data_IF_740316901996
#
_entry.id   IF_740316901996
#
_cell.length_a   1.000
_cell.length_b   1.000
_cell.length_c   1.000
_cell.angle_alpha   90.00
_cell.angle_beta   90.00
_cell.angle_gamma   90.00
#
_symmetry.space_group_name_H-M   'P 1'
#
loop_
_entity.id
_entity.type
_entity.pdbx_description
1 polymer ?
#
# COMPACT_ATOMS: atom_id res chain seq x y z
N UNK A 1 -7.25 16.28 51.15
CA UNK A 1 -6.72 16.04 49.76
C UNK A 1 -7.26 16.87 48.48
N UNK A 2 -6.67 17.15 47.80
CA UNK A 2 -6.65 18.16 46.77
C UNK A 2 -7.29 17.12 45.34
N UNK A 3 -8.38 18.05 45.12
CA UNK A 3 -9.17 17.02 44.06
C UNK A 3 -8.34 17.07 42.83
N UNK A 4 -7.47 15.60 42.38
CA UNK A 4 -7.08 15.92 40.94
C UNK A 4 -7.82 15.99 40.03
N UNK A 5 -7.45 16.52 38.86
CA UNK A 5 -8.18 17.15 38.09
C UNK A 5 -7.79 16.10 37.10
N UNK A 6 -9.03 15.88 36.07
CA UNK A 6 -8.51 14.78 34.52
C UNK A 6 -7.40 14.95 33.60
N UNK A 7 -6.23 14.20 33.59
CA UNK A 7 -5.38 14.52 32.59
C UNK A 7 -5.79 14.51 31.36
N UNK A 8 -7.03 14.43 30.81
CA UNK A 8 -7.22 14.61 28.91
C UNK A 8 -7.75 16.12 28.77
N UNK A 9 -7.32 16.27 27.54
CA UNK A 9 -7.91 17.40 26.30
C UNK A 9 -9.38 17.75 26.28
N UNK A 10 -10.10 18.64 26.06
CA UNK A 10 -11.41 19.12 25.67
C UNK A 10 -11.11 18.94 24.13
N UNK A 11 -12.13 18.92 23.12
CA UNK A 11 -12.18 19.26 21.67
C UNK A 11 -11.60 20.65 21.54
N UNK A 12 -11.65 21.58 22.58
CA UNK A 12 -10.69 22.81 22.05
C UNK A 12 -9.19 22.47 22.17
N UNK A 13 -8.95 21.69 22.90
CA UNK A 13 -7.50 21.19 23.39
C UNK A 13 -7.18 22.07 24.80
N UNK A 14 -7.93 22.31 25.30
CA UNK A 14 -7.98 22.38 27.04
C UNK A 14 -7.89 21.56 27.39
N UNK A 15 -6.85 21.60 28.62
CA UNK A 15 -6.99 21.02 30.33
C UNK A 15 -8.27 20.38 30.33
N UNK A 16 -8.68 19.35 31.02
CA UNK A 16 -10.02 18.95 31.30
C UNK A 16 -10.03 19.54 33.08
N UNK A 17 -11.24 20.08 33.12
CA UNK A 17 -11.61 20.78 34.70
C UNK A 17 -12.42 20.26 35.33
N UNK A 18 -12.54 18.67 35.02
CA UNK A 18 -13.45 17.85 35.77
C UNK A 18 -12.58 16.95 36.72
N UNK A 19 -13.56 16.81 37.79
CA UNK A 19 -12.76 15.71 38.10
C UNK A 19 -12.06 14.40 37.87
N UNK A 20 -10.96 14.06 38.52
CA UNK A 20 -10.74 13.02 37.87
C UNK A 20 -10.93 11.66 38.81
N UNK A 21 -11.04 10.31 38.28
CA UNK A 21 -11.85 8.94 39.04
C UNK A 21 -10.08 8.24 38.80
N UNK A 22 -10.07 6.78 39.87
CA UNK A 22 -8.89 6.44 40.29
C UNK A 22 -8.20 6.40 39.30
N UNK A 23 -8.05 5.98 37.79
CA UNK A 23 -7.90 5.92 36.55
C UNK A 23 -7.09 7.54 36.26
N UNK A 24 -7.09 8.37 36.51
CA UNK A 24 -6.81 9.80 36.51
C UNK A 24 -7.52 10.49 35.19
N UNK A 25 -8.92 9.51 35.28
CA UNK A 25 -9.83 10.45 34.14
C UNK A 25 -10.93 10.70 34.51
N UNK A 26 -11.89 11.79 34.10
CA UNK A 26 -13.23 11.97 34.69
C UNK A 26 -14.21 11.33 33.96
N UNK A 27 -15.40 11.02 33.81
CA UNK A 27 -16.51 10.19 33.95
C UNK A 27 -16.85 9.90 32.25
N UNK A 28 -16.22 11.83 31.54
CA UNK A 28 -16.66 11.93 30.09
C UNK A 28 -15.07 11.49 29.48
N UNK A 29 -14.21 11.24 29.65
CA UNK A 29 -12.77 10.93 29.50
C UNK A 29 -12.32 9.50 29.61
N UNK A 30 -13.52 8.48 29.91
CA UNK A 30 -12.92 7.45 30.15
C UNK A 30 -12.68 6.73 31.50
N UNK A 31 -13.35 7.83 32.31
CA UNK A 31 -12.84 7.41 33.71
C UNK A 31 -13.38 6.35 34.35
N UNK A 32 -14.82 5.87 33.71
CA UNK A 32 -15.54 4.76 33.97
C UNK A 32 -15.07 3.18 33.53
N UNK A 33 -13.95 3.43 32.50
CA UNK A 33 -13.33 2.40 31.89
C UNK A 33 -12.89 1.64 32.62
N UNK A 34 -13.72 0.23 32.60
CA UNK A 34 -12.51 -0.72 33.60
C UNK A 34 -11.59 -1.80 32.71
N UNK A 35 -11.22 -1.46 31.71
CA UNK A 35 -10.50 -2.27 30.70
C UNK A 35 -11.27 -3.17 30.11
N UNK A 36 -10.28 -4.11 29.22
CA UNK A 36 -11.16 -5.39 28.37
C UNK A 36 -11.31 -6.40 30.00
N UNK A 37 -12.54 -6.99 29.61
CA UNK A 37 -13.08 -8.33 31.25
C UNK A 37 -11.62 -9.17 31.50
N UNK A 38 -10.87 -9.67 29.82
CA UNK A 38 -9.58 -10.12 30.45
C UNK A 38 -8.10 -9.38 30.15
N UNK A 39 -7.61 -8.80 31.49
CA UNK A 39 -6.75 -8.26 31.22
C UNK A 39 -5.46 -8.72 30.46
N UNK A 40 -5.46 -10.51 30.42
CA UNK A 40 -4.78 -10.59 29.43
C UNK A 40 -4.63 -10.21 28.00
N UNK A 41 -5.51 -9.55 27.16
CA UNK A 41 -6.01 -9.16 26.27
C UNK A 41 -5.52 -7.78 25.99
N UNK A 42 -4.98 -7.05 26.85
CA UNK A 42 -4.95 -5.51 27.01
C UNK A 42 -3.39 -5.57 26.05
N UNK A 43 -2.23 -6.10 26.60
CA UNK A 43 -1.73 -5.78 25.49
C UNK A 43 -1.82 -6.60 23.89
N UNK A 44 -1.30 -5.62 22.90
CA UNK A 44 -1.29 -6.37 21.34
C UNK A 44 -3.02 -6.68 21.38
N UNK A 45 -4.09 -6.02 21.51
CA UNK A 45 -5.15 -5.53 21.22
C UNK A 45 -5.61 -4.93 19.74
N UNK A 46 -6.03 -5.71 18.56
CA UNK A 46 -6.12 -5.41 17.08
C UNK A 46 -7.35 -4.30 17.17
N UNK A 47 -8.35 -4.15 18.69
CA UNK A 47 -9.30 -3.73 18.47
C UNK A 47 -9.71 -2.24 17.90
N UNK A 48 -8.77 -1.42 17.80
CA UNK A 48 -9.07 -0.34 17.09
C UNK A 48 -8.12 -0.16 16.12
N UNK A 49 -7.47 -1.62 15.53
CA UNK A 49 -7.09 -1.22 13.82
C UNK A 49 -8.22 -1.61 12.79
N UNK A 50 -8.13 -0.44 12.00
CA UNK A 50 -9.04 -0.17 11.18
C UNK A 50 -8.72 -1.29 9.52
N UNK A 51 -7.48 -0.82 8.82
CA UNK A 51 -7.34 -1.20 7.99
C UNK A 51 -5.51 -1.53 7.28
N UNK A 52 -5.07 -1.90 9.21
CA UNK A 52 -3.32 -1.95 9.13
C UNK A 52 -2.63 -1.24 8.15
N UNK A 53 -3.01 -0.14 7.49
CA UNK A 53 -1.92 0.88 6.94
C UNK A 53 -0.93 1.07 7.83
N UNK A 54 -1.04 1.63 9.15
CA UNK A 54 -0.04 2.00 10.18
C UNK A 54 0.68 0.95 11.41
N UNK A 55 0.36 -0.22 10.55
CA UNK A 55 1.09 -1.19 11.48
C UNK A 55 3.25 -1.15 10.90
N UNK A 56 3.31 -1.31 12.15
CA UNK A 56 4.95 -1.41 11.77
C UNK A 56 5.25 -2.97 11.85
N UNK A 57 5.35 -3.32 10.53
CA UNK A 57 5.63 -4.32 9.88
C UNK A 57 7.59 -4.98 10.46
N UNK A 58 8.02 -6.04 10.72
CA UNK A 58 9.57 -5.85 11.16
C UNK A 58 9.36 -7.61 10.59
N UNK A 59 10.67 -7.86 10.04
CA UNK A 59 10.98 -9.39 9.75
C UNK A 59 10.75 -10.21 10.25
N UNK A 60 11.84 -10.14 11.66
CA UNK A 60 11.29 -11.25 12.71
C UNK A 60 9.68 -10.97 13.46
N UNK A 61 8.60 -10.28 13.06
CA UNK A 61 7.07 -10.57 13.14
C UNK A 61 6.30 -11.07 12.42
N UNK A 62 6.84 -11.22 10.95
CA UNK A 62 6.25 -11.98 10.12
C UNK A 62 5.85 -13.76 9.98
N UNK A 63 4.81 -13.63 9.78
CA UNK A 63 4.28 -15.36 9.85
C UNK A 63 4.61 -16.06 8.89
N UNK A 64 4.64 -17.61 8.87
CA UNK A 64 5.98 -18.59 7.88
C UNK A 64 5.47 -18.19 6.65
N UNK A 65 3.86 -17.95 6.48
CA UNK A 65 3.43 -17.93 5.48
C UNK A 65 3.39 -16.35 4.42
N UNK A 66 3.36 -15.05 5.17
CA UNK A 66 4.28 -14.18 5.49
C UNK A 66 5.91 -14.02 4.72
N UNK A 67 6.80 -14.81 5.29
CA UNK A 67 8.31 -15.46 5.04
C UNK A 67 8.31 -15.66 3.90
N UNK A 68 7.29 -16.64 3.29
CA UNK A 68 7.09 -17.07 2.07
C UNK A 68 7.02 -16.36 0.71
N UNK A 69 6.11 -15.63 1.32
CA UNK A 69 5.68 -14.42 0.56
C UNK A 69 6.77 -13.44 0.04
N UNK A 70 7.45 -13.03 1.06
CA UNK A 70 8.07 -12.16 1.14
C UNK A 70 9.58 -11.89 0.10
N UNK A 71 10.13 -14.00 0.41
CA UNK A 71 11.04 -14.45 -0.75
C UNK A 71 10.75 -14.74 -2.07
N UNK A 72 9.05 -14.70 -2.45
CA UNK A 72 8.44 -14.70 -3.56
C UNK A 72 8.23 -13.64 -4.72
N UNK A 73 8.15 -12.46 -3.35
CA UNK A 73 7.51 -11.33 -4.04
C UNK A 73 8.98 -10.40 -4.85
N UNK A 74 8.89 -10.31 -6.19
CA UNK A 74 10.07 -9.73 -6.64
C UNK A 74 10.13 -8.01 -6.30
N UNK A 75 11.31 -7.65 -6.01
CA UNK A 75 11.59 -6.06 -5.87
C UNK A 75 12.06 -5.55 -7.46
N UNK A 76 12.40 -6.34 -8.91
CA UNK A 76 12.55 -5.41 -9.47
C UNK A 76 11.14 -4.98 -10.22
N UNK A 77 11.68 -3.67 -10.74
CA UNK A 77 10.43 -2.84 -10.67
C UNK A 77 9.66 -3.15 -11.98
N UNK A 78 10.49 -3.99 -13.17
CA UNK A 78 9.74 -3.69 -14.19
C UNK A 78 8.74 -4.89 -14.39
N UNK A 79 9.48 -6.28 -13.54
CA UNK A 79 8.37 -7.10 -12.66
C UNK A 79 7.09 -6.64 -12.06
N UNK A 80 7.28 -5.94 -11.14
CA UNK A 80 6.40 -5.06 -10.30
C UNK A 80 5.39 -4.43 -11.41
N UNK A 81 5.90 -3.86 -12.05
CA UNK A 81 4.70 -3.22 -12.85
C UNK A 81 3.79 -3.96 -13.97
N UNK A 82 4.71 -4.84 -14.41
CA UNK A 82 4.38 -6.01 -15.33
C UNK A 82 3.13 -6.78 -14.60
N UNK A 83 3.22 -7.00 -13.48
CA UNK A 83 2.76 -7.95 -12.50
C UNK A 83 1.16 -7.23 -12.67
N UNK A 84 1.57 -6.19 -11.95
CA UNK A 84 0.11 -5.07 -11.80
C UNK A 84 -0.61 -4.66 -13.27
N UNK A 85 -0.03 -4.68 -13.96
CA UNK A 85 -0.45 -4.74 -15.15
C UNK A 85 -1.50 -5.94 -15.45
N UNK A 86 -0.62 -6.96 -15.43
CA UNK A 86 -1.78 -8.37 -16.11
C UNK A 86 -2.42 -8.76 -14.71
N UNK A 87 -2.19 -8.37 -13.53
CA UNK A 87 -3.43 -8.41 -12.63
C UNK A 87 -4.54 -7.24 -13.00
N UNK A 88 -4.33 -6.31 -13.32
CA UNK A 88 -5.58 -5.52 -13.89
C UNK A 88 -6.59 -5.83 -14.80
N UNK A 89 -5.82 -6.35 -15.78
CA UNK A 89 -6.18 -7.00 -17.11
C UNK A 89 -7.19 -7.79 -16.62
N UNK A 90 -6.61 -9.00 -15.68
CA UNK A 90 -7.89 -9.90 -15.22
C UNK A 90 -8.71 -9.57 -14.13
N UNK A 91 -8.64 -8.15 -13.66
CA UNK A 91 -9.84 -7.37 -12.68
C UNK A 91 -10.94 -6.33 -13.50
N UNK A 92 -10.48 -6.07 -14.74
CA UNK A 92 -11.49 -5.69 -15.98
C UNK A 92 -11.86 -6.81 -16.12
N UNK A 93 -11.39 -7.81 -16.58
CA UNK A 93 -12.32 -9.42 -17.20
C UNK A 93 -13.19 -9.34 -16.45
N UNK A 94 -12.46 -9.32 -15.08
CA UNK A 94 -13.87 -10.13 -13.86
C UNK A 94 -14.74 -9.11 -14.08
N UNK A 95 -14.79 -7.81 -13.74
CA UNK A 95 -15.36 -6.65 -13.85
C UNK A 95 -16.81 -6.90 -14.73
N UNK A 96 -16.34 -6.84 -15.70
CA UNK A 96 -16.96 -6.77 -17.69
C UNK A 96 -17.80 -8.09 -17.40
N UNK A 97 -17.45 -9.25 -16.80
CA UNK A 97 -18.12 -10.48 -16.72
C UNK A 97 -19.57 -10.55 -15.98
N UNK A 98 -18.85 -9.29 -14.26
CA UNK A 98 -20.29 -8.83 -13.51
C UNK A 98 -21.28 -7.99 -14.40
N UNK A 99 -20.88 -7.37 -14.90
CA UNK A 99 -21.67 -6.46 -16.10
C UNK A 99 -22.85 -6.90 -16.50
N UNK A 100 -22.21 -8.08 -17.73
CA UNK A 100 -23.07 -8.79 -18.36
C UNK A 100 -24.12 -9.93 -17.74
N UNK A 101 -23.78 -10.66 -16.87
CA UNK A 101 -24.66 -10.89 -15.53
C UNK A 101 -25.45 -10.26 -14.97
N UNK A 102 -25.46 -9.17 -14.73
CA UNK A 102 -26.26 -8.05 -14.37
C UNK A 102 -27.50 -7.57 -15.24
N UNK A 103 -26.66 -7.40 -16.28
CA UNK A 103 -28.08 -6.95 -17.28
C UNK A 103 -28.52 -8.27 -18.19
N UNK A 104 -28.38 -9.44 -18.12
CA UNK A 104 -28.84 -10.66 -18.18
C UNK A 104 -30.28 -11.04 -17.38
N UNK A 105 -30.21 -10.23 -16.09
CA UNK A 105 -31.09 -10.57 -14.80
C UNK A 105 -32.79 -9.82 -15.90
N UNK A 106 -33.49 -10.55 -15.03
CA UNK A 106 -35.04 -10.34 -15.32
C UNK A 106 -35.10 -8.73 -15.02
N UNK A 107 -34.75 -7.98 -14.24
CA UNK A 107 -34.65 -6.62 -13.57
C UNK A 107 -33.25 -6.23 -13.60
N UNK A 108 -32.48 -6.07 -14.51
CA UNK A 108 -31.28 -5.61 -14.33
C UNK A 108 -31.01 -4.18 -13.16
N UNK A 109 -30.33 -4.20 -12.51
CA UNK A 109 -30.18 -2.75 -11.62
C UNK A 109 -28.88 -1.60 -13.08
N UNK A 110 -29.58 -1.11 -12.86
CA UNK A 110 -28.65 0.22 -14.26
C UNK A 110 -27.01 0.77 -12.76
N UNK A 111 -27.91 1.42 -11.73
CA UNK A 111 -27.11 1.89 -10.56
C UNK A 111 -25.77 0.63 -9.91
N UNK A 112 -25.54 -0.44 -10.29
CA UNK A 112 -24.64 -1.20 -10.13
C UNK A 112 -23.65 -1.70 -11.02
N UNK A 113 -24.74 -1.51 -12.59
CA UNK A 113 -23.41 -1.20 -13.68
C UNK A 113 -22.80 -0.10 -13.61
N UNK A 114 -23.81 1.04 -13.24
CA UNK A 114 -22.76 2.19 -13.50
C UNK A 114 -21.58 1.87 -12.56
N UNK A 115 -21.71 1.38 -11.33
CA UNK A 115 -20.72 1.74 -10.42
C UNK A 115 -19.38 1.16 -10.79
N UNK A 116 -19.69 -0.40 -11.29
CA UNK A 116 -19.00 -0.91 -12.01
C UNK A 116 -17.74 -0.43 -13.44
N UNK A 117 -18.37 0.17 -14.37
CA UNK A 117 -18.01 1.07 -14.99
C UNK A 117 -17.06 2.07 -14.47
N UNK A 118 -17.68 2.89 -13.60
CA UNK A 118 -17.01 3.80 -12.87
C UNK A 118 -15.43 3.22 -12.18
N UNK A 119 -15.55 1.59 -11.68
CA UNK A 119 -14.52 1.15 -11.04
C UNK A 119 -13.17 0.56 -12.04
N UNK A 120 -14.17 0.39 -12.99
CA UNK A 120 -12.98 0.21 -15.04
C UNK A 120 -12.56 1.03 -15.24
N UNK A 121 -13.27 2.31 -15.15
CA UNK A 121 -12.07 3.56 -15.54
C UNK A 121 -11.10 4.02 -14.66
N UNK A 122 -11.65 4.12 -13.41
CA UNK A 122 -10.39 3.61 -11.95
C UNK A 122 -9.14 2.57 -12.49
N UNK A 123 -9.43 1.30 -12.94
CA UNK A 123 -8.58 0.63 -13.20
C UNK A 123 -7.47 0.75 -13.99
N UNK A 124 -8.27 1.40 -15.09
CA UNK A 124 -7.68 1.51 -16.70
C UNK A 124 -6.80 2.75 -16.36
N UNK A 125 -7.34 3.56 -15.64
CA UNK A 125 -6.36 5.18 -15.07
C UNK A 125 -4.94 4.51 -14.44
N UNK A 126 -5.33 3.63 -13.60
CA UNK A 126 -4.22 3.21 -12.62
C UNK A 126 -3.06 2.59 -14.66
N UNK A 127 -3.81 1.91 -15.03
CA UNK A 127 -3.16 1.34 -16.11
C UNK A 127 -1.96 1.73 -17.03
N UNK A 128 -3.17 2.95 -17.09
CA UNK A 128 -2.17 4.47 -17.69
C UNK A 128 -0.96 4.83 -17.33
N UNK A 129 -0.83 5.28 -16.03
CA UNK A 129 0.31 5.21 -14.91
C UNK A 129 1.28 3.90 -14.53
N UNK A 130 0.85 2.86 -14.87
CA UNK A 130 1.67 1.59 -14.57
C UNK A 130 2.87 1.67 -16.19
N UNK A 131 1.40 2.13 -17.25
CA UNK A 131 2.29 2.12 -18.75
C UNK A 131 3.43 3.11 -18.64
N UNK A 132 3.06 4.33 -18.15
CA UNK A 132 4.00 5.78 -18.34
C UNK A 132 5.48 5.38 -17.63
N UNK A 133 4.74 4.77 -16.31
CA UNK A 133 5.97 3.93 -14.98
C UNK A 133 7.35 3.01 -15.92
N UNK A 134 6.52 2.14 -16.48
CA UNK A 134 7.15 1.45 -17.31
C UNK A 134 8.17 1.74 -18.49
N UNK A 135 7.43 3.02 -19.14
CA UNK A 135 8.19 3.55 -20.52
C UNK A 135 9.79 4.27 -19.63
N UNK A 136 9.38 4.76 -18.37
CA UNK A 136 10.58 5.29 -18.13
C UNK A 136 11.75 4.64 -17.47
N UNK A 137 11.30 3.56 -16.71
CA UNK A 137 12.03 2.26 -16.18
C UNK A 137 12.86 1.70 -17.83
N UNK A 138 12.15 1.81 -18.83
CA UNK A 138 12.78 1.60 -20.22
C UNK A 138 13.96 2.18 -20.63
N UNK A 139 13.48 4.04 -20.31
CA UNK A 139 14.46 5.05 -21.13
C UNK A 139 15.61 4.92 -19.93
N UNK A 140 15.93 4.43 -18.54
CA UNK A 140 16.42 4.60 -17.78
C UNK A 140 17.37 3.32 -17.69
N UNK A 141 17.20 2.07 -18.41
CA UNK A 141 17.79 0.87 -18.62
C UNK A 141 18.81 1.21 -19.89
N UNK A 142 17.83 1.85 -20.93
CA UNK A 142 18.28 2.17 -22.30
C UNK A 142 19.71 3.65 -22.07
N UNK A 143 19.66 4.30 -21.00
CA UNK A 143 20.60 5.16 -20.86
C UNK A 143 21.85 4.44 -19.98
N UNK A 144 21.92 3.21 -19.46
CA UNK A 144 22.73 2.48 -19.20
C UNK A 144 23.89 2.39 -20.09
N UNK A 145 24.89 2.74 -19.79
CA UNK A 145 26.00 2.72 -20.93
C UNK A 145 26.35 0.82 -21.19
N UNK A 146 26.13 0.28 -22.11
CA UNK A 146 26.39 -1.20 -22.85
C UNK A 146 27.96 -1.47 -23.10
N UNK A 147 28.72 -0.44 -22.60
CA UNK A 147 30.23 -0.73 -22.90
C UNK A 147 30.65 -0.89 -23.99
N UNK A 148 29.63 -0.58 -25.37
CA UNK A 148 30.12 -0.35 -26.78
C UNK A 148 30.91 0.67 -26.97
N UNK A 149 30.69 2.03 -26.40
CA UNK A 149 31.42 2.94 -26.52
C UNK A 149 33.42 2.69 -26.16
N UNK A 150 33.14 1.95 -24.89
CA UNK A 150 34.29 1.34 -24.27
C UNK A 150 35.28 0.79 -25.03
N UNK A 151 34.22 -0.05 -25.53
CA UNK A 151 34.92 -1.10 -26.85
C UNK A 151 35.35 -0.53 -28.15
N UNK A 152 34.14 0.34 -28.65
CA UNK A 152 35.13 1.09 -29.87
C UNK A 152 35.82 2.00 -29.55
N UNK A 153 36.03 2.51 -28.43
CA UNK A 153 37.59 3.23 -28.06
C UNK A 153 38.60 2.06 -27.90
N UNK A 154 38.65 0.95 -27.15
CA UNK A 154 40.01 -0.04 -27.30
C UNK A 154 40.49 -0.87 -28.91
N UNK A 155 38.48 -0.63 -29.45
CA UNK A 155 39.04 -1.37 -31.07
C UNK A 155 40.37 0.10 -31.80
N UNK A 156 39.51 1.07 -31.72
CA UNK A 156 40.04 2.46 -32.25
C UNK A 156 41.73 2.59 -31.98
N UNK A 157 41.74 2.53 -30.28
CA UNK A 157 43.25 2.49 -29.92
C UNK A 157 44.04 1.22 -30.60
N UNK A 158 44.26 -0.13 -30.23
CA UNK A 158 44.30 -0.89 -31.06
C UNK A 158 44.62 -0.85 -32.60
N UNK A 159 43.72 -0.28 -33.44
CA UNK A 159 43.73 0.09 -34.89
C UNK A 159 45.06 1.04 -34.82
N UNK A 160 45.37 2.26 -34.21
CA UNK A 160 45.97 3.12 -34.26
C UNK A 160 47.95 2.74 -33.74
N UNK A 161 47.21 1.85 -32.77
CA UNK A 161 48.56 1.15 -32.44
C UNK A 161 49.06 0.12 -33.63
N UNK A 162 48.58 -0.39 -34.50
CA UNK A 162 48.77 -1.20 -35.45
C UNK A 162 49.32 -0.62 -36.43
N UNK A 163 48.61 0.60 -37.16
CA UNK A 163 48.84 1.39 -37.99
C UNK A 163 49.59 2.75 -37.95
N UNK A 164 50.35 3.31 -36.98
CA UNK A 164 50.65 4.31 -36.73
C UNK A 164 51.41 4.41 -35.77
N UNK A 165 52.17 3.08 -35.28
CA UNK A 165 53.38 2.82 -34.57
C UNK A 165 54.06 1.74 -35.20
#
# INVERSE_FOLDING_TARGET
MEKKLCGAKTRNSEPCRKAALANGRCRLHGGKSTGPKDRSKLKGNKNALKHGQYEAIWLDTLTEEERELYVLVSTDPTAQVRNRFKLSEIRIRRMMERIKQEQQKEKPNPAAIRAIEEAITRVEMNMVNLIRESSRLLEMQGNKSDGSLDKLAEILDQARKKYFN
#
